data_IF_577161514951
#
_entry.id   IF_577161514951
#
_cell.length_a   1.000
_cell.length_b   1.000
_cell.length_c   1.000
_cell.angle_alpha   90.00
_cell.angle_beta   90.00
_cell.angle_gamma   90.00
#
_symmetry.space_group_name_H-M   'P 1'
#
loop_
_entity.id
_entity.type
_entity.pdbx_description
1 polymer ?
#
# COMPACT_ATOMS: atom_id res chain seq x y z
N UNK A 1 48.41 -18.68 58.37
CA UNK A 1 48.97 -20.45 58.61
C UNK A 1 48.77 -20.87 59.40
N UNK A 2 48.04 -22.01 58.85
CA UNK A 2 47.84 -23.42 59.58
C UNK A 2 46.69 -24.14 58.97
N UNK A 3 47.15 -25.43 57.71
CA UNK A 3 47.94 -26.58 58.51
C UNK A 3 46.72 -27.87 58.75
N UNK A 4 45.35 -28.06 57.86
CA UNK A 4 44.89 -28.90 58.20
C UNK A 4 45.52 -29.87 58.55
N UNK A 5 44.89 -30.76 59.91
CA UNK A 5 45.59 -31.90 60.75
C UNK A 5 44.30 -32.81 59.79
N UNK A 6 44.72 -33.98 59.70
CA UNK A 6 44.21 -35.22 59.42
C UNK A 6 44.60 -36.16 60.59
N UNK A 7 43.42 -36.41 61.51
CA UNK A 7 43.02 -37.27 62.57
C UNK A 7 43.24 -38.75 62.07
N UNK A 8 44.44 -39.51 62.68
CA UNK A 8 44.20 -40.59 62.45
C UNK A 8 42.86 -41.24 63.51
N UNK A 9 42.51 -42.20 62.85
CA UNK A 9 41.40 -43.40 63.27
C UNK A 9 42.52 -44.65 63.65
N UNK A 10 42.16 -44.78 65.32
CA UNK A 10 42.70 -46.20 65.37
C UNK A 10 41.57 -47.45 64.69
N UNK A 11 42.10 -48.32 64.05
CA UNK A 11 41.48 -49.74 64.07
C UNK A 11 41.40 -50.63 65.26
N UNK A 12 40.23 -50.48 65.75
CA UNK A 12 39.84 -51.59 66.99
C UNK A 12 38.23 -50.75 67.73
N UNK A 13 37.18 -50.90 67.25
CA UNK A 13 35.70 -50.95 67.42
C UNK A 13 34.96 -51.40 66.37
N UNK A 14 34.44 -52.48 67.08
CA UNK A 14 33.48 -53.45 66.03
C UNK A 14 32.32 -52.74 66.07
N UNK A 15 31.97 -52.31 64.75
CA UNK A 15 30.82 -51.34 64.54
C UNK A 15 29.51 -52.64 65.14
N UNK A 16 28.42 -51.48 66.19
CA UNK A 16 27.34 -52.12 66.36
C UNK A 16 26.06 -52.34 65.47
N UNK A 17 25.79 -53.80 65.45
CA UNK A 17 24.37 -54.11 64.55
C UNK A 17 23.47 -53.04 64.47
N UNK A 18 23.56 -52.05 63.44
CA UNK A 18 21.94 -51.56 62.89
C UNK A 18 21.41 -51.89 63.05
N UNK A 19 20.10 -50.73 64.14
CA UNK A 19 19.07 -51.54 64.55
C UNK A 19 17.84 -51.84 63.28
N UNK A 20 17.29 -52.52 63.61
CA UNK A 20 16.42 -53.25 62.06
C UNK A 20 15.63 -51.81 61.71
N UNK A 21 14.97 -51.41 60.29
CA UNK A 21 14.07 -50.62 59.68
C UNK A 21 12.55 -50.62 60.54
N UNK A 22 12.54 -52.05 60.92
CA UNK A 22 10.97 -51.82 61.25
C UNK A 22 10.59 -50.95 62.79
N UNK A 23 11.65 -50.96 63.92
CA UNK A 23 12.08 -50.54 64.99
C UNK A 23 11.91 -49.22 65.23
N UNK A 24 12.11 -48.28 64.36
CA UNK A 24 12.17 -46.97 63.71
C UNK A 24 10.69 -46.01 63.21
N UNK A 25 9.62 -47.06 64.05
CA UNK A 25 8.62 -46.65 63.09
C UNK A 25 8.41 -45.50 64.06
N UNK A 26 8.11 -43.94 63.37
CA UNK A 26 7.36 -42.85 63.88
C UNK A 26 6.28 -42.90 64.80
N UNK A 27 6.30 -42.04 65.82
CA UNK A 27 4.89 -41.59 66.46
C UNK A 27 4.00 -41.21 65.26
N UNK A 28 2.76 -42.08 65.58
CA UNK A 28 1.81 -41.40 64.17
C UNK A 28 1.54 -39.93 64.46
N UNK A 29 2.33 -39.49 63.39
CA UNK A 29 1.43 -37.95 63.06
C UNK A 29 0.53 -38.13 62.28
N UNK A 30 -0.29 -37.50 62.26
CA UNK A 30 -1.54 -37.14 61.51
C UNK A 30 -1.43 -37.05 60.30
N UNK A 31 -1.67 -37.92 59.12
CA UNK A 31 -0.78 -37.87 57.86
C UNK A 31 -2.05 -36.70 57.18
N UNK A 32 -3.25 -36.05 57.88
CA UNK A 32 -3.93 -34.64 57.68
C UNK A 32 -2.37 -33.06 57.92
N UNK A 33 -1.99 -33.74 59.51
CA UNK A 33 -1.47 -32.56 59.67
C UNK A 33 -0.04 -32.80 58.91
N UNK A 34 0.51 -33.72 58.40
CA UNK A 34 1.85 -33.25 57.63
C UNK A 34 1.45 -32.89 56.34
N UNK A 35 0.33 -33.40 55.34
CA UNK A 35 -0.42 -32.86 54.24
C UNK A 35 -0.52 -31.31 54.76
N UNK A 36 -1.23 -30.77 55.56
CA UNK A 36 -1.89 -28.91 56.01
C UNK A 36 -0.57 -28.55 56.24
N UNK A 37 1.05 -28.93 56.64
CA UNK A 37 2.59 -28.19 56.82
C UNK A 37 2.94 -28.33 55.72
N UNK A 38 2.77 -29.45 54.69
CA UNK A 38 3.07 -29.29 53.05
C UNK A 38 2.00 -28.36 52.11
N UNK A 39 1.20 -28.09 52.69
CA UNK A 39 0.16 -27.58 52.12
C UNK A 39 0.56 -25.64 52.31
N UNK A 40 1.00 -25.67 53.69
CA UNK A 40 1.25 -24.72 54.16
C UNK A 40 2.77 -23.83 53.80
N UNK A 41 3.62 -25.10 53.72
CA UNK A 41 5.17 -24.86 53.43
C UNK A 41 5.49 -24.43 51.74
N UNK A 42 4.78 -25.19 51.12
CA UNK A 42 4.42 -24.72 49.35
C UNK A 42 3.20 -23.77 49.27
N UNK A 43 2.66 -22.87 50.39
CA UNK A 43 1.80 -21.57 50.10
C UNK A 43 2.92 -20.19 51.34
N UNK A 44 3.99 -20.56 51.17
CA UNK A 44 5.12 -19.61 51.65
C UNK A 44 5.31 -18.65 50.23
N UNK A 45 4.46 -18.22 49.76
CA UNK A 45 4.53 -17.24 48.87
C UNK A 45 6.14 -16.64 48.68
N UNK A 46 7.17 -16.84 48.18
CA UNK A 46 8.37 -16.42 48.30
C UNK A 46 7.90 -14.98 47.01
N UNK A 47 7.87 -13.93 47.85
CA UNK A 47 7.80 -12.19 47.27
C UNK A 47 9.75 -12.47 46.59
N UNK A 48 9.75 -12.92 45.53
CA UNK A 48 11.08 -12.64 44.48
C UNK A 48 11.07 -11.00 44.81
N UNK A 49 11.73 -10.77 45.73
CA UNK A 49 11.76 -8.90 45.67
C UNK A 49 13.45 -8.64 44.72
N UNK A 50 13.29 -7.91 43.88
CA UNK A 50 14.47 -7.48 42.87
C UNK A 50 15.06 -6.71 43.48
N UNK A 51 16.17 -7.57 44.70
CA UNK A 51 17.21 -6.38 45.17
C UNK A 51 18.09 -5.96 44.66
N UNK A 52 18.63 -6.61 43.46
CA UNK A 52 19.83 -6.22 42.82
C UNK A 52 19.16 -5.02 41.29
N UNK A 53 17.57 -5.03 41.04
CA UNK A 53 17.32 -4.17 39.84
C UNK A 53 17.18 -5.03 38.46
N UNK A 54 17.53 -6.38 38.57
CA UNK A 54 17.93 -7.02 37.02
C UNK A 54 16.65 -7.67 36.32
N UNK A 55 15.44 -7.34 37.23
CA UNK A 55 14.58 -7.51 36.44
C UNK A 55 13.80 -6.49 36.17
N UNK A 56 14.12 -5.34 36.55
CA UNK A 56 14.04 -4.19 36.01
C UNK A 56 14.53 -3.67 34.93
N UNK A 57 15.87 -4.01 34.80
CA UNK A 57 17.00 -3.94 33.72
C UNK A 57 16.13 -4.94 32.60
N UNK A 58 15.94 -6.28 32.58
CA UNK A 58 15.48 -6.99 31.88
C UNK A 58 13.90 -6.68 31.28
N UNK A 59 12.87 -6.07 31.86
CA UNK A 59 12.07 -5.14 31.48
C UNK A 59 12.17 -4.25 30.70
N UNK A 60 13.22 -3.24 30.67
CA UNK A 60 13.63 -2.67 30.38
C UNK A 60 14.43 -2.37 28.86
N UNK A 61 14.53 -3.47 28.65
CA UNK A 61 15.46 -4.06 27.35
C UNK A 61 14.36 -4.76 26.70
N UNK A 62 13.61 -5.66 27.23
CA UNK A 62 11.98 -5.61 26.31
C UNK A 62 11.76 -4.68 26.04
N UNK A 63 11.60 -3.16 26.59
CA UNK A 63 10.26 -2.58 26.47
C UNK A 63 11.37 -1.78 25.16
N UNK A 64 12.65 -1.84 25.58
CA UNK A 64 13.69 -0.93 24.31
C UNK A 64 12.98 -1.74 23.21
N UNK A 65 13.28 -3.12 22.92
CA UNK A 65 13.55 -3.96 22.03
C UNK A 65 11.59 -3.79 21.26
N UNK A 66 10.70 -3.99 21.91
CA UNK A 66 9.43 -3.26 21.57
C UNK A 66 9.38 -1.95 20.88
N UNK A 67 9.74 -1.22 21.65
CA UNK A 67 10.17 0.34 20.73
C UNK A 67 10.49 0.49 19.86
N UNK A 68 11.50 -0.66 19.57
CA UNK A 68 12.54 -0.61 18.10
C UNK A 68 11.71 -1.27 17.12
N UNK A 69 11.26 -2.47 17.91
CA UNK A 69 10.32 -3.30 16.61
C UNK A 69 9.25 -2.16 16.05
N UNK A 70 8.80 -1.27 16.78
CA UNK A 70 7.49 -0.83 16.68
C UNK A 70 8.02 0.38 15.36
N UNK A 71 9.32 1.13 15.75
CA UNK A 71 9.76 1.92 14.71
C UNK A 71 10.24 1.62 13.58
N UNK A 72 10.67 -0.02 13.29
CA UNK A 72 10.88 -0.32 12.31
C UNK A 72 9.73 -0.99 11.57
N UNK A 73 8.70 -0.93 12.48
CA UNK A 73 7.24 -1.13 11.48
C UNK A 73 6.54 -0.12 10.84
N UNK A 74 7.02 1.00 11.80
CA UNK A 74 6.56 2.48 11.11
C UNK A 74 7.26 2.82 9.72
N UNK A 75 8.38 2.68 9.84
CA UNK A 75 9.74 2.68 9.00
C UNK A 75 9.08 1.84 7.59
N UNK A 76 8.96 1.05 7.59
CA UNK A 76 8.56 -0.36 6.86
C UNK A 76 7.70 0.12 5.70
N UNK A 77 6.59 0.74 6.96
CA UNK A 77 4.87 2.01 6.62
C UNK A 77 5.07 2.71 5.81
N UNK A 78 6.18 3.54 6.10
CA UNK A 78 6.60 4.92 5.39
C UNK A 78 6.88 4.38 3.81
N UNK A 79 8.20 3.57 3.83
CA UNK A 79 8.96 2.68 2.77
C UNK A 79 7.77 2.45 1.46
N UNK A 80 7.02 1.71 2.21
CA UNK A 80 5.73 0.89 1.24
C UNK A 80 5.16 2.01 0.44
N UNK A 81 4.44 2.82 1.45
CA UNK A 81 3.95 4.11 1.10
C UNK A 81 4.81 4.90 -0.13
N UNK A 82 6.23 5.25 0.01
CA UNK A 82 7.04 5.88 -0.81
C UNK A 82 7.24 4.63 -2.04
N UNK A 83 7.64 3.55 -1.87
CA UNK A 83 7.63 2.89 -3.00
C UNK A 83 6.59 2.31 -3.91
N UNK A 84 5.31 2.56 -3.38
CA UNK A 84 3.91 2.38 -4.17
C UNK A 84 3.23 3.88 -4.83
N UNK A 85 3.99 5.02 -4.16
CA UNK A 85 3.69 6.13 -4.99
C UNK A 85 5.08 5.90 -6.28
N UNK A 86 6.14 5.80 -5.93
CA UNK A 86 7.25 6.03 -7.15
C UNK A 86 6.45 4.46 -8.17
N UNK A 87 6.02 3.15 -7.97
CA UNK A 87 5.95 2.52 -8.55
C UNK A 87 4.11 2.66 -9.32
N UNK A 88 3.50 3.67 -8.76
CA UNK A 88 2.18 4.38 -9.06
C UNK A 88 2.67 5.13 -10.29
N UNK A 89 3.55 6.08 -10.14
CA UNK A 89 4.17 7.08 -11.04
C UNK A 89 5.11 6.35 -12.28
N UNK A 90 5.35 5.19 -12.24
CA UNK A 90 6.20 4.75 -13.16
C UNK A 90 4.73 3.66 -14.02
N UNK A 91 3.99 3.35 -13.27
CA UNK A 91 3.26 2.21 -14.30
C UNK A 91 1.97 3.44 -14.64
N UNK A 92 2.02 4.85 -14.30
CA UNK A 92 1.15 5.70 -14.81
C UNK A 92 1.67 6.46 -16.07
N UNK A 93 3.30 5.72 -16.49
CA UNK A 93 4.23 6.20 -17.44
C UNK A 93 3.71 5.24 -18.56
N UNK A 94 3.50 5.77 -19.69
CA UNK A 94 3.44 5.26 -20.99
C UNK A 94 3.86 5.06 -21.85
N UNK A 95 4.09 4.12 -22.95
CA UNK A 95 5.18 4.51 -24.06
C UNK A 95 4.27 4.66 -25.11
N UNK A 96 4.72 5.89 -25.96
CA UNK A 96 3.91 6.47 -27.34
C UNK A 96 4.20 5.27 -28.07
N UNK A 97 5.17 4.57 -28.04
CA UNK A 97 5.04 3.21 -29.39
C UNK A 97 4.94 2.16 -29.02
N UNK A 98 4.86 1.76 -27.92
CA UNK A 98 4.17 0.03 -27.77
C UNK A 98 2.62 0.55 -26.65
N UNK A 99 2.47 1.32 -26.31
CA UNK A 99 1.23 1.86 -25.17
C UNK A 99 1.42 1.05 -23.78
N UNK A 100 2.65 0.52 -23.43
CA UNK A 100 2.40 -0.67 -22.16
C UNK A 100 2.88 0.34 -21.39
N UNK A 101 2.21 0.19 -19.69
CA UNK A 101 2.97 1.18 -18.97
C UNK A 101 4.18 0.15 -18.46
N UNK A 102 4.75 1.47 -17.77
CA UNK A 102 5.76 1.04 -16.69
C UNK A 102 7.58 1.63 -17.46
N UNK A 103 7.28 1.86 -18.43
CA UNK A 103 8.14 2.76 -19.74
C UNK A 103 8.12 3.84 -20.38
N UNK A 104 8.95 4.21 -20.78
CA UNK A 104 9.28 5.51 -22.05
C UNK A 104 9.72 5.28 -23.19
N UNK A 105 9.45 6.32 -24.10
CA UNK A 105 9.57 5.64 -25.53
C UNK A 105 11.17 5.38 -25.66
N UNK A 106 11.94 5.77 -24.69
CA UNK A 106 13.94 5.81 -24.76
C UNK A 106 14.12 4.38 -24.39
N UNK A 107 13.09 3.67 -23.24
CA UNK A 107 12.98 2.43 -22.49
C UNK A 107 12.61 1.22 -23.28
N UNK A 108 11.97 1.44 -24.69
CA UNK A 108 10.81 0.77 -24.74
C UNK A 108 11.47 -0.56 -25.67
N UNK A 109 11.28 -1.63 -24.97
CA UNK A 109 11.95 -2.65 -25.67
C UNK A 109 11.90 -3.09 -27.15
N UNK A 110 10.55 -3.05 -27.72
CA UNK A 110 10.22 -2.76 -28.89
C UNK A 110 10.96 -1.69 -30.13
N UNK A 111 11.47 -1.00 -29.45
CA UNK A 111 12.29 0.32 -30.11
C UNK A 111 13.43 -0.20 -30.56
N UNK A 112 14.18 -1.35 -29.27
CA UNK A 112 15.41 -1.65 -29.97
C UNK A 112 15.30 -2.61 -31.32
N UNK A 113 14.47 -2.74 -31.68
CA UNK A 113 14.13 -3.73 -33.23
C UNK A 113 14.22 -2.57 -34.25
N UNK A 114 13.87 -1.60 -33.89
CA UNK A 114 13.37 -0.45 -35.19
C UNK A 114 14.06 0.90 -35.10
N UNK A 115 15.63 0.47 -35.52
CA UNK A 115 16.52 1.66 -35.72
C UNK A 115 16.15 2.85 -36.13
N UNK A 116 15.13 2.69 -36.83
CA UNK A 116 15.01 3.78 -37.44
C UNK A 116 13.86 5.39 -36.74
N UNK A 117 13.44 4.96 -36.18
CA UNK A 117 12.87 5.40 -35.21
C UNK A 117 13.93 6.72 -34.43
N UNK A 118 13.86 7.71 -34.74
CA UNK A 118 15.23 8.77 -34.56
C UNK A 118 15.04 9.58 -32.85
N UNK A 119 15.11 8.85 -31.87
CA UNK A 119 14.82 8.92 -30.47
C UNK A 119 15.68 9.98 -30.31
N UNK A 120 15.26 11.44 -30.00
CA UNK A 120 16.35 12.23 -29.65
C UNK A 120 16.93 13.07 -30.31
N UNK A 121 15.90 13.31 -31.44
CA UNK A 121 15.79 14.27 -32.62
C UNK A 121 15.08 14.92 -32.47
N UNK A 122 15.40 16.78 -32.25
CA UNK A 122 14.89 17.86 -32.82
C UNK A 122 13.93 17.37 -33.62
N UNK A 123 12.50 17.59 -33.76
CA UNK A 123 11.31 17.26 -34.23
C UNK A 123 10.84 18.44 -35.35
N UNK A 124 11.79 19.82 -34.78
CA UNK A 124 11.71 20.57 -35.88
C UNK A 124 12.46 21.19 -36.57
N UNK A 125 13.96 20.94 -36.74
CA UNK A 125 14.67 21.33 -37.06
C UNK A 125 15.81 20.00 -37.31
N UNK A 126 15.14 18.78 -36.93
CA UNK A 126 16.27 17.36 -37.39
C UNK A 126 17.90 17.05 -36.40
N UNK A 127 18.13 18.13 -35.44
CA UNK A 127 19.31 17.97 -34.89
C UNK A 127 19.06 16.88 -33.61
N UNK A 128 19.84 16.46 -33.33
CA UNK A 128 20.24 15.53 -32.00
C UNK A 128 20.53 16.15 -30.79
N UNK A 129 21.00 17.45 -30.91
CA UNK A 129 21.82 17.85 -29.65
C UNK A 129 20.43 18.50 -28.49
N UNK A 130 19.33 18.91 -29.35
CA UNK A 130 18.21 19.01 -28.24
C UNK A 130 16.73 19.00 -28.70
N UNK A 131 15.98 18.83 -27.80
CA UNK A 131 14.45 18.76 -27.57
C UNK A 131 13.71 20.37 -28.73
N UNK A 132 12.46 19.75 -29.14
CA UNK A 132 11.54 20.47 -29.41
C UNK A 132 11.51 22.22 -28.68
N UNK A 133 11.43 21.94 -27.53
CA UNK A 133 11.33 22.48 -26.17
C UNK A 133 12.50 23.47 -26.55
N UNK A 134 14.23 23.14 -26.54
CA UNK A 134 15.01 23.73 -26.55
C UNK A 134 15.39 24.39 -27.99
N UNK A 135 14.71 24.35 -28.93
CA UNK A 135 14.41 23.93 -29.85
C UNK A 135 14.77 25.85 -30.37
N UNK A 136 15.86 26.78 -31.14
CA UNK A 136 15.67 27.54 -31.31
C UNK A 136 15.57 28.25 -33.14
N UNK A 137 15.73 27.57 -33.61
CA UNK A 137 15.73 27.06 -35.22
C UNK A 137 14.19 27.60 -35.35
N UNK A 138 14.30 28.58 -36.65
CA UNK A 138 13.02 28.98 -37.33
C UNK A 138 12.71 28.16 -38.06
N UNK A 139 11.70 27.56 -38.50
CA UNK A 139 11.31 26.40 -39.65
C UNK A 139 10.11 27.42 -40.55
N UNK A 140 10.79 27.23 -41.56
CA UNK A 140 9.65 27.51 -42.51
C UNK A 140 8.26 27.19 -42.31
N UNK A 141 7.39 28.42 -42.54
CA UNK A 141 5.83 27.89 -42.22
C UNK A 141 4.98 26.51 -43.20
N UNK A 142 6.07 26.62 -44.52
CA UNK A 142 5.32 25.76 -45.24
C UNK A 142 5.84 24.19 -45.24
N UNK A 143 6.90 24.23 -44.42
CA UNK A 143 6.75 22.66 -43.79
C UNK A 143 6.22 21.94 -42.75
N UNK A 144 5.24 22.77 -42.22
CA UNK A 144 4.69 22.19 -41.11
C UNK A 144 5.03 22.41 -40.12
N UNK A 145 4.37 22.08 -38.65
CA UNK A 145 4.66 22.21 -37.28
C UNK A 145 5.95 21.48 -37.00
N UNK A 146 6.29 20.37 -37.67
CA UNK A 146 6.99 19.44 -37.20
C UNK A 146 6.94 18.59 -38.44
N UNK A 147 8.18 19.13 -39.03
CA UNK A 147 8.60 18.06 -40.32
C UNK A 147 9.37 16.73 -40.26
N UNK A 148 10.13 17.42 -39.17
CA UNK A 148 11.15 15.64 -38.97
C UNK A 148 10.32 14.83 -37.90
N UNK A 149 9.11 14.96 -37.18
CA UNK A 149 8.47 14.15 -36.55
C UNK A 149 8.02 13.09 -37.17
N UNK A 150 8.15 11.18 -37.30
CA UNK A 150 7.77 10.82 -37.68
C UNK A 150 6.35 10.11 -36.60
N UNK A 151 5.40 9.37 -37.37
CA UNK A 151 4.05 9.44 -36.55
C UNK A 151 4.53 7.81 -35.48
N UNK A 152 3.91 7.78 -34.75
CA UNK A 152 4.61 6.09 -34.51
C UNK A 152 3.06 5.64 -34.32
N UNK A 153 2.08 5.80 -35.30
CA UNK A 153 1.15 5.22 -35.61
C UNK A 153 0.62 5.17 -37.12
N UNK A 154 0.63 5.67 -37.81
CA UNK A 154 0.82 5.62 -39.26
C UNK A 154 1.95 5.46 -39.54
N UNK A 155 3.08 6.11 -39.11
CA UNK A 155 4.61 6.32 -39.91
C UNK A 155 5.30 7.11 -40.51
N UNK A 156 4.12 7.91 -41.05
CA UNK A 156 4.56 9.41 -42.00
C UNK A 156 5.24 10.57 -41.06
N UNK A 157 5.79 11.47 -41.98
CA UNK A 157 6.58 12.50 -41.30
C UNK A 157 5.67 13.78 -41.53
N UNK A 158 5.82 14.62 -40.64
CA UNK A 158 4.78 15.82 -40.37
C UNK A 158 3.83 15.93 -39.58
N UNK A 159 4.06 15.24 -38.69
CA UNK A 159 2.96 15.31 -37.89
C UNK A 159 3.25 14.48 -36.33
N UNK A 160 2.50 14.64 -34.88
CA UNK A 160 3.14 14.05 -34.19
C UNK A 160 1.57 13.02 -33.66
N UNK A 161 1.56 11.62 -33.03
CA UNK A 161 0.60 10.86 -33.04
C UNK A 161 -0.67 10.89 -32.32
N UNK A 162 -0.35 12.62 -31.55
CA UNK A 162 -1.85 12.94 -31.48
C UNK A 162 -2.62 13.81 -32.46
N UNK A 163 -1.91 14.42 -33.53
CA UNK A 163 -2.51 14.71 -34.44
C UNK A 163 -2.60 13.82 -35.88
N UNK A 164 -2.27 12.83 -35.78
CA UNK A 164 -2.37 11.64 -36.79
C UNK A 164 -3.73 11.70 -36.77
N UNK A 165 -4.30 11.96 -38.53
CA UNK A 165 -5.63 11.40 -39.18
C UNK A 165 -6.60 10.48 -39.04
N UNK A 166 -5.36 9.04 -39.14
CA UNK A 166 -5.71 7.97 -39.35
C UNK A 166 -5.35 7.10 -38.34
N UNK A 167 -5.59 7.70 -36.87
CA UNK A 167 -5.45 7.05 -35.17
C UNK A 167 -6.96 5.79 -35.41
N UNK A 168 -6.35 4.97 -35.32
CA UNK A 168 -7.16 3.47 -34.88
C UNK A 168 -7.51 3.35 -33.62
N UNK A 169 -6.13 3.79 -32.70
CA UNK A 169 -6.22 3.72 -31.78
C UNK A 169 -6.57 4.67 -30.07
N UNK A 170 -6.98 4.95 -30.86
CA UNK A 170 -7.59 7.02 -29.92
C UNK A 170 -6.50 7.98 -29.67
N UNK A 171 -6.93 8.65 -29.09
CA UNK A 171 -5.91 9.84 -28.57
C UNK A 171 -5.60 9.32 -26.66
N UNK A 172 -6.45 8.25 -26.54
CA UNK A 172 -6.71 7.63 -24.85
C UNK A 172 -5.56 6.82 -24.73
N UNK A 173 -5.08 6.88 -23.62
CA UNK A 173 -3.60 5.92 -23.28
C UNK A 173 -3.99 4.66 -23.60
N UNK A 174 -5.23 4.04 -23.18
CA UNK A 174 -5.79 2.87 -23.41
C UNK A 174 -6.45 2.48 -24.52
N UNK A 175 -6.00 3.32 -25.38
CA UNK A 175 -7.02 3.36 -26.46
C UNK A 175 -8.45 4.21 -26.51
N UNK A 176 -8.81 3.82 -27.45
CA UNK A 176 -10.78 4.11 -28.01
C UNK A 176 -10.68 5.64 -28.06
N UNK A 177 -12.06 6.20 -28.20
CA UNK A 177 -12.57 7.20 -28.67
C UNK A 177 -12.74 8.22 -27.42
N UNK A 178 -13.79 9.25 -27.53
CA UNK A 178 -14.53 10.06 -26.47
C UNK A 178 -15.42 9.25 -25.82
N UNK A 179 -15.59 9.39 -24.77
CA UNK A 179 -16.76 8.33 -24.16
C UNK A 179 -18.31 8.90 -24.46
N UNK A 180 -18.28 10.08 -24.91
CA UNK A 180 -19.68 10.77 -25.24
C UNK A 180 -19.73 10.16 -27.13
N UNK A 181 -19.18 10.60 -27.69
CA UNK A 181 -19.40 10.68 -29.10
C UNK A 181 -19.06 9.36 -29.92
N UNK A 182 -18.27 8.69 -29.05
CA UNK A 182 -17.28 7.69 -29.84
C UNK A 182 -16.48 7.60 -30.53
N UNK A 183 -15.82 9.74 -31.23
CA UNK A 183 -14.94 10.12 -31.80
C UNK A 183 -13.42 10.05 -31.43
N UNK A 184 -12.43 9.65 -32.06
CA UNK A 184 -11.00 9.41 -31.68
C UNK A 184 -10.30 10.64 -31.62
N UNK A 185 -10.78 12.05 -31.97
CA UNK A 185 -10.53 13.05 -32.06
C UNK A 185 -10.40 13.90 -31.15
N UNK A 186 -10.76 13.58 -30.10
CA UNK A 186 -10.71 14.93 -29.45
C UNK A 186 -11.26 13.86 -27.77
N UNK A 187 -10.71 14.55 -26.47
CA UNK A 187 -11.16 14.09 -25.31
C UNK A 187 -12.23 14.11 -24.72
N UNK A 188 -13.09 13.60 -24.26
CA UNK A 188 -14.21 14.20 -23.43
C UNK A 188 -14.32 15.55 -23.19
N UNK A 189 -13.40 16.23 -22.79
CA UNK A 189 -13.53 17.89 -22.45
C UNK A 189 -13.87 18.55 -23.40
N UNK A 190 -13.23 18.24 -24.40
CA UNK A 190 -13.66 19.15 -25.32
C UNK A 190 -14.43 18.66 -26.64
N UNK A 191 -15.22 17.41 -26.07
CA UNK A 191 -16.73 16.70 -26.52
C UNK A 191 -17.49 18.16 -27.23
N UNK A 192 -17.91 18.28 -28.41
CA UNK A 192 -19.04 19.13 -29.40
C UNK A 192 -20.61 19.01 -27.98
N UNK A 193 -20.41 17.77 -28.34
CA UNK A 193 -21.57 17.34 -27.63
C UNK A 193 -22.00 17.19 -25.61
N UNK A 194 -20.86 17.38 -25.45
CA UNK A 194 -20.58 18.04 -24.34
C UNK A 194 -21.03 19.48 -23.30
N UNK A 195 -20.68 20.33 -24.74
CA UNK A 195 -20.56 21.84 -24.77
C UNK A 195 -22.18 21.58 -24.61
N UNK A 196 -23.16 20.95 -24.93
CA UNK A 196 -24.72 20.96 -25.45
C UNK A 196 -25.44 20.42 -24.01
N UNK A 197 -24.51 19.85 -23.25
CA UNK A 197 -24.96 19.09 -22.05
C UNK A 197 -24.84 19.60 -20.95
N UNK A 198 -24.30 20.94 -20.95
CA UNK A 198 -23.30 22.04 -20.06
C UNK A 198 -24.36 22.78 -19.34
N UNK A 199 -26.16 22.89 -19.05
CA UNK A 199 -26.81 23.33 -18.69
C UNK A 199 -26.61 22.65 -17.48
N UNK A 200 -25.05 22.31 -16.70
CA UNK A 200 -25.26 21.89 -15.52
C UNK A 200 -25.00 22.62 -13.99
N UNK A 201 -26.40 22.91 -13.39
CA UNK A 201 -26.75 24.22 -12.54
C UNK A 201 -25.46 23.88 -11.62
N UNK A 202 -24.37 24.38 -11.83
CA UNK A 202 -23.03 24.28 -10.36
C UNK A 202 -23.71 24.92 -9.44
N UNK A 203 -24.66 24.72 -8.43
CA UNK A 203 -25.46 24.67 -6.99
C UNK A 203 -23.88 25.32 -6.57
N UNK A 204 -23.99 26.67 -6.56
CA UNK A 204 -22.96 27.33 -5.56
C UNK A 204 -23.28 26.72 -4.09
N UNK A 205 -22.02 26.31 -3.49
CA UNK A 205 -22.38 25.68 -2.17
C UNK A 205 -22.30 26.71 -1.33
N UNK A 206 -23.52 27.33 -0.63
CA UNK A 206 -23.76 27.97 0.63
C UNK A 206 -22.85 28.26 1.38
N UNK A 207 -22.08 29.58 1.77
CA UNK A 207 -20.83 29.29 2.79
C UNK A 207 -21.94 29.02 4.25
N UNK A 208 -21.37 27.24 4.43
CA UNK A 208 -21.72 26.61 5.87
C UNK A 208 -21.95 24.89 5.56
N UNK A 209 -22.46 24.90 4.30
CA UNK A 209 -22.02 23.09 3.82
C UNK A 209 -21.13 22.25 3.52
N UNK A 210 -20.97 21.43 4.46
CA UNK A 210 -19.56 20.58 4.84
C UNK A 210 -19.99 19.64 3.99
N UNK A 211 -18.36 18.94 4.04
CA UNK A 211 -18.57 18.12 3.02
C UNK A 211 -19.27 16.86 3.29
N UNK A 212 -19.87 16.44 4.22
CA UNK A 212 -20.41 15.38 4.92
C UNK A 212 -21.95 15.37 4.43
N UNK A 213 -22.54 16.66 3.78
CA UNK A 213 -23.65 16.97 3.46
C UNK A 213 -24.90 15.88 3.00
N UNK A 214 -25.27 14.95 3.41
CA UNK A 214 -26.27 13.77 2.95
C UNK A 214 -27.38 14.78 2.17
N UNK A 215 -27.63 14.59 0.97
CA UNK A 215 -28.64 15.30 0.50
C UNK A 215 -29.68 14.22 0.81
N UNK A 216 -30.52 14.18 1.81
CA UNK A 216 -31.81 13.51 1.56
C UNK A 216 -32.58 13.70 0.87
N UNK A 217 -32.39 13.18 -0.57
CA UNK A 217 -34.02 13.23 -1.38
C UNK A 217 -35.43 12.57 -0.57
N UNK A 218 -35.83 13.52 -0.36
CA UNK A 218 -37.39 13.10 0.54
C UNK A 218 -37.91 12.60 -0.74
N UNK A 219 -38.09 11.28 -0.87
CA UNK A 219 -38.74 10.43 -1.93
C UNK A 219 -40.07 11.16 -2.09
N UNK A 220 -40.19 11.41 -3.69
CA UNK A 220 -41.12 11.68 -4.08
C UNK A 220 -42.52 10.72 -3.39
N UNK A 221 -43.64 11.52 -2.85
CA UNK A 221 -44.90 10.69 -2.60
C UNK A 221 -45.54 9.82 -3.88
N UNK A 222 -45.60 9.07 -4.06
CA UNK A 222 -46.38 8.26 -4.99
C UNK A 222 -47.73 8.62 -4.66
N UNK A 223 -48.24 9.25 -6.05
CA UNK A 223 -49.75 9.86 -5.98
C UNK A 223 -50.20 8.26 -6.27
N UNK A 224 -51.13 8.08 -5.40
CA UNK A 224 -52.08 7.19 -5.63
C UNK A 224 -52.30 7.34 -6.90
N UNK A 225 -52.82 6.10 -8.00
CA UNK A 225 -53.67 6.11 -9.08
C UNK A 225 -55.00 6.33 -8.61
N UNK A 226 -55.31 7.69 -9.42
CA UNK A 226 -57.56 7.47 -9.19
C UNK A 226 -57.80 6.36 -9.58
N UNK A 227 -58.76 5.40 -9.12
CA UNK A 227 -59.94 4.81 -9.66
C UNK A 227 -60.69 5.14 -11.02
N UNK A 228 -60.47 4.59 -11.83
CA UNK A 228 -61.61 4.64 -12.97
C UNK A 228 -63.04 4.34 -12.37
N UNK A 229 -63.86 5.95 -12.27
CA UNK A 229 -65.82 5.45 -12.23
C UNK A 229 -65.96 4.93 -13.18
N UNK A 230 -66.88 3.51 -13.55
CA UNK A 230 -67.73 3.59 -14.71
C UNK A 230 -68.85 4.20 -15.36
N UNK A 231 -68.34 4.36 -16.53
CA UNK A 231 -69.40 5.42 -16.93
C UNK A 231 -70.55 4.46 -16.95
N UNK A 232 -71.67 4.90 -16.65
CA UNK A 232 -73.01 4.61 -16.66
C UNK A 232 -73.91 5.20 -17.85
N UNK A 233 -74.53 4.38 -18.55
CA UNK A 233 -75.39 4.46 -20.26
C UNK A 233 -76.66 4.23 -19.56
N UNK A 234 -77.03 5.14 -19.95
CA UNK A 234 -78.79 4.86 -19.70
C UNK A 234 -79.37 4.66 -20.87
N UNK A 235 -80.16 4.31 -21.16
CA UNK A 235 -80.88 3.99 -22.38
C UNK A 235 -81.52 5.13 -22.96
#
# INVERSE_FOLDING_TARGET
MTRWARRNVPTGARALDATPWEEMGRPGKDEEEEKERRKRRKKKEYVSEDVNGFLAHRKQQQQQKEEEEEALRKDWRRKSRRVRRQERRKNAMVCFHCREPGHGVADCPAVLESQDMGTGICYRCGSTEHDISKCRAKVDPASGPFPYAKCFICGEMGHLSRSCPDNPKGLYAEGGGCKLCGSVEHFKKDCPEKQNAEQLTVGRWVSGMSADHEEVTEAPKLQKPKAKVPKVVTF
#
